data_IF_611298308165
#
_entry.id   IF_611298308165
#
_cell.length_a   1.000
_cell.length_b   1.000
_cell.length_c   1.000
_cell.angle_alpha   90.00
_cell.angle_beta   90.00
_cell.angle_gamma   90.00
#
_symmetry.space_group_name_H-M   'P 1'
#
loop_
_entity.id
_entity.type
_entity.pdbx_description
1 polymer ?
#
# COMPACT_ATOMS: atom_id res chain seq x y z
N UNK A 1 35.76 -7.58 35.50
CA UNK A 1 36.79 -7.89 33.97
C UNK A 1 35.63 -8.47 33.49
N UNK A 2 35.38 -7.23 31.91
CA UNK A 2 34.65 -7.84 30.55
C UNK A 2 33.69 -8.72 30.78
N UNK A 3 32.84 -8.19 30.23
CA UNK A 3 31.49 -8.35 29.30
C UNK A 3 31.89 -9.40 28.11
N UNK A 4 31.38 -10.44 27.89
CA UNK A 4 31.57 -11.16 26.36
C UNK A 4 30.15 -11.24 25.70
N UNK A 5 29.90 -10.14 24.89
CA UNK A 5 29.17 -10.56 22.97
C UNK A 5 28.20 -11.06 23.09
N UNK A 6 26.95 -10.60 23.13
CA UNK A 6 25.98 -10.41 22.78
C UNK A 6 25.28 -10.64 20.96
N UNK A 7 26.39 -10.63 19.86
CA UNK A 7 26.04 -10.55 18.54
C UNK A 7 25.56 -11.28 17.64
N UNK A 8 24.96 -12.86 18.03
CA UNK A 8 24.84 -13.91 17.46
C UNK A 8 23.27 -13.73 17.44
N UNK A 9 22.83 -13.50 18.68
CA UNK A 9 21.24 -13.18 18.35
C UNK A 9 20.42 -12.37 17.44
N UNK A 10 21.31 -11.25 17.17
CA UNK A 10 20.71 -9.72 16.07
C UNK A 10 21.04 -10.37 14.35
N UNK A 11 21.75 -10.94 13.86
CA UNK A 11 22.28 -11.79 12.69
C UNK A 11 21.75 -12.84 12.22
N UNK A 12 20.79 -13.46 13.29
CA UNK A 12 19.99 -14.69 13.46
C UNK A 12 18.56 -14.05 13.32
N UNK A 13 17.79 -13.08 14.20
CA UNK A 13 16.73 -12.91 14.14
C UNK A 13 16.64 -12.01 12.39
N UNK A 14 17.52 -10.93 12.24
CA UNK A 14 17.85 -10.32 10.70
C UNK A 14 17.41 -11.28 9.58
N UNK A 15 18.29 -12.26 9.84
CA UNK A 15 18.27 -13.39 8.51
C UNK A 15 16.75 -14.05 8.52
N UNK A 16 16.36 -14.45 9.75
CA UNK A 16 14.76 -14.81 9.73
C UNK A 16 13.23 -14.02 8.80
N UNK A 17 14.13 -12.74 9.87
CA UNK A 17 13.04 -11.83 9.31
C UNK A 17 12.68 -11.64 7.83
N UNK A 18 13.63 -11.31 7.11
CA UNK A 18 14.21 -11.42 5.74
C UNK A 18 13.34 -12.43 4.73
N UNK A 19 14.10 -13.71 5.27
CA UNK A 19 13.65 -15.21 4.57
C UNK A 19 11.81 -15.26 4.86
N UNK A 20 11.23 -14.11 6.40
CA UNK A 20 9.72 -14.76 6.31
C UNK A 20 8.86 -13.67 5.52
N UNK A 21 9.53 -12.20 5.86
CA UNK A 21 8.99 -11.29 4.27
C UNK A 21 8.96 -11.75 3.16
N UNK A 22 10.32 -12.04 2.86
CA UNK A 22 9.82 -13.04 0.75
C UNK A 22 9.13 -13.85 1.38
N UNK A 23 9.10 -14.90 2.07
CA UNK A 23 8.01 -16.15 1.60
C UNK A 23 6.49 -15.19 1.51
N UNK A 24 6.25 -14.35 2.21
CA UNK A 24 4.70 -13.19 2.26
C UNK A 24 5.09 -12.75 1.05
N UNK A 25 6.06 -12.08 0.49
CA UNK A 25 6.40 -11.47 -0.98
C UNK A 25 5.67 -12.42 -2.15
N UNK A 26 6.27 -13.51 -1.81
CA UNK A 26 6.61 -14.69 -3.16
C UNK A 26 5.15 -15.41 -2.83
N UNK A 27 4.35 -15.36 -1.87
CA UNK A 27 2.86 -15.81 -1.73
C UNK A 27 2.10 -15.10 -2.86
N UNK A 28 1.99 -13.55 -2.28
CA UNK A 28 1.11 -12.38 -2.29
C UNK A 28 1.65 -12.26 -4.08
N UNK A 29 2.76 -12.42 -4.82
CA UNK A 29 2.96 -12.31 -6.46
C UNK A 29 2.28 -13.50 -7.16
N UNK A 30 1.43 -14.61 -6.16
CA UNK A 30 0.33 -15.50 -7.41
C UNK A 30 -0.84 -14.59 -6.55
N UNK A 31 -1.31 -14.89 -5.71
CA UNK A 31 -2.45 -14.31 -4.89
C UNK A 31 -2.95 -13.60 -4.56
N UNK A 32 -2.17 -12.76 -4.10
CA UNK A 32 -2.08 -10.94 -3.72
C UNK A 32 -3.17 -10.02 -4.01
N UNK A 33 -3.92 -10.26 -5.40
CA UNK A 33 -4.53 -10.22 -6.14
C UNK A 33 -5.99 -10.59 -6.14
N UNK A 34 -6.24 -11.33 -5.46
CA UNK A 34 -7.50 -12.88 -5.55
C UNK A 34 -8.45 -12.26 -4.35
N UNK A 35 -9.81 -12.17 -4.80
CA UNK A 35 -10.60 -11.63 -3.93
C UNK A 35 -10.60 -12.07 -2.31
N UNK A 36 -10.66 -13.59 -1.96
CA UNK A 36 -10.43 -13.59 -1.01
C UNK A 36 -9.12 -14.44 -0.66
N UNK A 37 -8.10 -13.35 -0.82
CA UNK A 37 -6.48 -13.72 -0.66
C UNK A 37 -6.51 -12.75 0.97
N UNK A 38 -7.75 -12.70 1.97
CA UNK A 38 -7.80 -11.55 2.70
C UNK A 38 -7.10 -12.90 3.90
N UNK A 39 -7.19 -14.09 4.29
CA UNK A 39 -6.07 -14.96 5.10
C UNK A 39 -4.77 -14.61 4.97
N UNK A 40 -3.99 -14.56 3.81
CA UNK A 40 -3.15 -14.26 3.79
C UNK A 40 -2.02 -13.12 4.16
N UNK A 41 -3.15 -11.84 3.93
CA UNK A 41 -2.84 -10.43 3.93
C UNK A 41 -2.85 -10.51 5.60
N UNK A 42 -3.99 -11.25 6.43
CA UNK A 42 -4.48 -10.68 7.63
C UNK A 42 -2.74 -11.48 8.72
N UNK A 43 -2.02 -12.72 8.01
CA UNK A 43 -0.87 -12.89 8.16
C UNK A 43 0.20 -12.31 8.11
N UNK A 44 0.57 -11.69 6.75
CA UNK A 44 1.31 -10.73 6.93
C UNK A 44 1.51 -9.61 7.55
N UNK A 45 0.31 -8.77 7.90
CA UNK A 45 -0.28 -7.72 8.83
C UNK A 45 0.00 -7.90 10.05
N UNK A 46 -0.36 -9.23 10.56
CA UNK A 46 -0.02 -9.86 12.10
C UNK A 46 1.54 -9.75 12.23
N UNK A 47 2.51 -10.82 10.91
CA UNK A 47 4.38 -10.53 10.80
C UNK A 47 4.63 -9.22 11.43
N UNK A 48 3.94 -8.21 10.22
CA UNK A 48 4.95 -6.95 10.50
C UNK A 48 4.78 -6.20 11.62
N UNK A 49 3.18 -6.29 11.89
CA UNK A 49 3.06 -5.92 13.17
C UNK A 49 3.93 -6.35 14.55
N UNK A 50 4.13 -7.65 14.25
CA UNK A 50 4.54 -8.04 15.75
C UNK A 50 6.06 -7.66 15.43
N UNK A 51 6.69 -7.44 14.32
CA UNK A 51 8.14 -6.51 13.96
C UNK A 51 8.17 -5.43 14.31
N UNK A 52 7.61 -4.03 14.57
CA UNK A 52 7.05 -2.90 14.64
C UNK A 52 7.54 -2.35 13.94
N UNK A 53 7.44 -2.71 12.61
CA UNK A 53 7.91 -2.20 11.09
C UNK A 53 6.63 -1.42 10.76
N UNK A 54 6.32 -0.05 11.07
CA UNK A 54 4.92 0.58 10.62
C UNK A 54 5.09 1.18 9.24
N UNK A 55 6.35 1.58 8.55
CA UNK A 55 6.46 1.57 7.36
C UNK A 55 6.21 0.41 6.30
N UNK A 56 6.46 -0.42 6.78
CA UNK A 56 6.08 -1.51 6.29
C UNK A 56 4.77 -1.84 5.99
N UNK A 57 4.24 -2.09 7.28
CA UNK A 57 3.00 -2.13 7.62
C UNK A 57 2.01 -1.21 6.70
N UNK A 58 2.51 0.02 6.82
CA UNK A 58 1.81 1.30 5.64
C UNK A 58 1.79 0.69 5.05
N UNK A 59 2.88 0.43 3.79
CA UNK A 59 2.86 -0.27 2.70
C UNK A 59 1.73 -1.48 2.27
N UNK A 60 1.77 -2.30 3.64
CA UNK A 60 1.22 -3.34 2.72
C UNK A 60 -0.44 -3.10 3.16
N UNK A 61 -0.87 -2.20 4.12
CA UNK A 61 -2.15 -1.65 3.74
C UNK A 61 -2.70 -1.03 2.33
N UNK A 62 -1.24 -0.24 1.95
CA UNK A 62 -1.60 0.79 0.25
C UNK A 62 -1.58 -0.33 -0.41
N UNK A 63 -1.30 -1.47 -1.08
CA UNK A 63 -1.16 -2.49 -1.49
C UNK A 63 -2.54 -2.85 -1.55
N UNK A 64 -2.99 -3.28 -0.37
CA UNK A 64 -4.52 -3.99 -0.15
C UNK A 64 -5.69 -3.12 -0.97
N UNK A 65 -5.26 -2.03 -0.60
CA UNK A 65 -6.37 -0.72 -1.05
C UNK A 65 -5.93 -0.33 -2.44
N UNK A 66 -5.59 -1.21 -3.28
CA UNK A 66 -5.26 -0.91 -4.98
C UNK A 66 -6.09 -1.97 -5.56
N UNK A 67 -6.52 -3.01 -4.61
CA UNK A 67 -7.26 -4.24 -5.47
C UNK A 67 -8.69 -4.19 -4.75
N UNK A 68 -9.83 -4.71 -5.35
CA UNK A 68 -10.98 -5.31 -4.89
C UNK A 68 -10.40 -6.53 -3.72
N UNK A 69 -11.03 -6.48 -2.37
CA UNK A 69 -10.77 -7.34 -1.89
C UNK A 69 -12.18 -7.60 -0.95
N UNK A 70 -12.35 -8.95 -0.27
CA UNK A 70 -13.84 -9.45 0.65
C UNK A 70 -13.80 -8.22 2.00
N UNK A 71 -12.19 -8.14 2.40
CA UNK A 71 -12.31 -7.54 4.05
C UNK A 71 -11.75 -6.01 3.59
N UNK A 72 -11.92 -5.54 2.52
CA UNK A 72 -11.24 -4.05 2.36
C UNK A 72 -12.05 -3.03 2.77
N UNK A 73 -13.27 -3.19 3.56
CA UNK A 73 -13.90 -1.79 4.60
C UNK A 73 -12.86 -2.29 5.68
N UNK A 74 -12.08 -3.16 6.09
CA UNK A 74 -11.92 -3.48 7.38
C UNK A 74 -10.90 -3.18 7.21
N UNK A 75 -9.81 -3.66 6.12
CA UNK A 75 -8.29 -2.92 5.81
C UNK A 75 -8.42 -1.11 6.08
N UNK A 76 -8.99 -0.68 5.10
CA UNK A 76 -8.97 0.49 5.21
C UNK A 76 -9.36 1.16 6.60
N UNK A 77 -10.61 0.81 7.85
CA UNK A 77 -10.87 1.30 8.91
C UNK A 77 -9.15 1.41 9.49
N UNK A 78 -8.50 -0.12 9.67
CA UNK A 78 -7.52 -0.56 10.43
C UNK A 78 -6.05 0.58 9.93
N UNK A 79 -5.99 0.57 8.74
CA UNK A 79 -5.11 1.72 7.95
C UNK A 79 -5.29 3.04 8.88
N UNK A 80 -6.72 3.45 8.68
CA UNK A 80 -6.92 5.20 9.29
C UNK A 80 -6.36 4.79 11.17
N UNK A 81 -7.12 3.80 11.46
CA UNK A 81 -6.00 3.62 12.87
C UNK A 81 -5.19 4.09 13.43
N UNK A 82 -3.72 3.03 12.30
CA UNK A 82 -2.99 2.69 12.44
C UNK A 82 -1.94 4.41 12.18
N UNK A 83 -2.74 5.44 10.84
CA UNK A 83 -2.37 6.40 10.72
C UNK A 83 -2.62 7.71 11.55
N UNK A 84 -3.67 7.40 12.31
CA UNK A 84 -4.38 8.44 13.68
C UNK A 84 -3.29 7.75 15.18
N UNK A 85 -2.61 6.98 15.33
CA UNK A 85 -1.97 6.40 16.11
C UNK A 85 0.03 6.39 15.74
N UNK A 86 0.12 7.17 14.91
CA UNK A 86 1.49 7.11 14.76
C UNK A 86 1.99 8.20 13.91
N UNK A 87 3.53 9.25 13.99
CA UNK A 87 3.66 10.08 13.32
C UNK A 87 3.71 9.32 12.05
N UNK A 88 3.52 10.50 11.30
CA UNK A 88 4.06 10.93 9.68
C UNK A 88 5.59 9.89 9.39
N UNK A 89 6.63 10.47 9.78
CA UNK A 89 7.88 9.73 9.46
C UNK A 89 8.07 8.72 9.83
N UNK A 90 7.03 7.87 11.10
CA UNK A 90 7.13 6.58 11.18
C UNK A 90 6.45 5.40 9.74
N UNK A 91 5.54 6.28 9.10
CA UNK A 91 4.79 5.40 8.38
C UNK A 91 5.55 5.37 6.61
N UNK A 92 6.10 6.72 6.70
CA UNK A 92 6.57 6.86 4.95
C UNK A 92 7.77 6.22 5.17
N UNK A 93 7.98 5.05 3.96
CA UNK A 93 9.00 4.61 3.70
C UNK A 93 10.35 5.90 3.60
N UNK A 94 11.65 5.54 3.03
CA UNK A 94 12.40 6.69 3.03
C UNK A 94 12.27 6.89 1.19
N UNK A 95 11.91 6.39 0.41
CA UNK A 95 11.55 6.20 -0.72
C UNK A 95 10.16 7.76 -0.68
N UNK A 96 9.15 7.15 0.11
CA UNK A 96 8.30 8.12 -0.22
C UNK A 96 8.74 9.46 0.48
N UNK A 97 9.45 9.36 1.39
CA UNK A 97 10.21 11.09 2.46
C UNK A 97 10.90 11.53 1.50
N UNK A 98 11.82 10.78 0.59
CA UNK A 98 12.78 11.33 -0.63
C UNK A 98 12.14 11.89 -1.91
N UNK A 99 10.70 11.20 -2.18
CA UNK A 99 10.45 11.90 -3.20
C UNK A 99 9.30 13.02 -2.88
N UNK A 100 8.78 13.67 -1.65
CA UNK A 100 8.62 14.74 -1.13
C UNK A 100 9.79 15.72 -0.67
N UNK A 101 10.53 15.50 -0.19
CA UNK A 101 12.25 16.32 -0.40
C UNK A 101 12.36 16.37 -1.69
N UNK A 102 12.73 15.96 -2.73
CA UNK A 102 12.97 16.21 -4.12
C UNK A 102 12.01 17.30 -4.47
N UNK A 103 10.32 17.05 -4.31
CA UNK A 103 10.02 17.98 -4.82
C UNK A 103 9.70 19.40 -3.90
N UNK A 104 10.01 19.79 -3.11
CA UNK A 104 10.59 20.60 -2.09
C UNK A 104 11.75 21.44 -2.62
N UNK A 105 12.88 20.68 -3.06
CA UNK A 105 14.06 21.38 -3.84
C UNK A 105 13.94 21.88 -5.36
N UNK A 106 13.30 21.20 -6.13
CA UNK A 106 12.46 21.55 -7.32
C UNK A 106 12.10 23.03 -7.77
N UNK A 107 11.65 23.44 -6.83
CA UNK A 107 10.75 24.77 -6.60
C UNK A 107 12.10 26.53 -6.20
N UNK A 108 13.21 25.39 -6.11
CA UNK A 108 14.29 26.69 -5.65
C UNK A 108 15.54 27.15 -7.27
N UNK A 109 15.51 26.73 -8.54
CA UNK A 109 16.25 27.22 -9.03
C UNK A 109 15.73 27.44 -10.56
N UNK A 110 15.69 28.81 -10.56
CA UNK A 110 16.12 29.74 -11.92
C UNK A 110 16.05 30.97 -11.44
N UNK A 111 17.19 31.71 -11.07
CA UNK A 111 17.69 33.18 -11.28
C UNK A 111 18.79 33.89 -10.67
N UNK A 112 19.89 33.54 -10.49
CA UNK A 112 20.93 34.45 -10.69
C UNK A 112 21.38 34.97 -11.97
N UNK A 113 21.97 36.45 -12.47
CA UNK A 113 22.38 37.09 -11.85
C UNK A 113 22.38 38.57 -12.32
N UNK A 114 22.83 39.30 -11.60
CA UNK A 114 22.69 41.05 -11.80
C UNK A 114 23.15 42.37 -10.81
N UNK A 115 24.04 42.01 -10.58
CA UNK A 115 25.24 43.21 -10.29
C UNK A 115 25.31 44.09 -8.98
N UNK A 116 25.57 44.61 -8.27
CA UNK A 116 26.22 45.60 -7.08
C UNK A 116 26.33 46.82 -7.00
N UNK A 117 25.63 47.34 -6.01
CA UNK A 117 25.82 48.53 -5.36
C UNK A 117 25.39 48.61 -3.67
N UNK A 118 25.74 49.39 -2.85
CA UNK A 118 25.39 49.29 -1.75
C UNK A 118 24.81 50.75 -0.69
N UNK A 119 23.62 50.52 -0.15
CA UNK A 119 23.09 51.33 0.96
C UNK A 119 21.64 51.60 1.40
N UNK A 120 21.97 51.33 2.87
CA UNK A 120 20.66 52.14 3.19
C UNK A 120 19.06 51.26 3.70
N UNK A 121 19.32 50.68 4.70
CA UNK A 121 17.65 50.89 5.61
C UNK A 121 16.61 50.32 4.88
N UNK A 122 15.85 48.87 6.16
CA UNK A 122 14.67 48.74 6.19
C UNK A 122 13.72 47.93 5.32
N UNK A 123 13.90 46.49 5.09
CA UNK A 123 12.53 46.02 5.09
C UNK A 123 12.88 44.32 5.45
N UNK A 124 12.76 43.60 6.38
CA UNK A 124 13.16 42.06 6.70
C UNK A 124 11.55 41.66 6.51
N UNK A 125 11.24 40.93 4.84
CA UNK A 125 10.10 40.13 4.89
C UNK A 125 11.09 39.08 5.35
N UNK A 126 10.81 37.98 6.13
CA UNK A 126 11.36 37.12 6.46
C UNK A 126 10.51 36.10 5.34
N UNK A 127 11.43 35.55 4.91
CA UNK A 127 10.17 34.43 4.17
C UNK A 127 9.91 33.55 4.90
N UNK A 128 8.23 33.02 5.07
CA UNK A 128 7.69 32.31 5.71
C UNK A 128 7.48 31.63 4.12
N UNK A 129 8.90 30.23 4.37
CA UNK A 129 8.99 28.51 4.04
C UNK A 129 7.56 28.50 4.52
N UNK A 130 6.45 28.33 4.13
CA UNK A 130 5.05 27.68 4.43
C UNK A 130 5.57 26.26 4.18
N UNK A 131 6.34 25.22 4.83
CA UNK A 131 6.69 23.94 5.04
C UNK A 131 5.00 23.65 5.46
N UNK A 132 4.29 23.08 4.93
CA UNK A 132 3.28 21.94 5.26
C UNK A 132 3.47 21.24 6.56
N UNK A 133 2.21 21.89 7.74
CA UNK A 133 2.35 21.62 9.27
C UNK A 133 2.41 19.61 8.98
N UNK A 134 3.06 19.00 9.77
CA UNK A 134 2.72 17.78 9.55
C UNK A 134 1.50 17.30 9.85
N UNK A 135 0.36 17.65 9.96
CA UNK A 135 -0.97 17.48 10.48
C UNK A 135 -1.45 17.52 9.00
N UNK A 136 -1.28 18.75 8.29
CA UNK A 136 -1.56 19.10 6.80
C UNK A 136 -0.98 17.73 5.70
N UNK A 137 0.50 17.45 6.17
CA UNK A 137 1.01 16.17 5.44
C UNK A 137 0.31 14.82 5.82
N UNK A 138 -0.21 14.56 7.01
CA UNK A 138 -0.70 13.31 7.13
C UNK A 138 -1.98 13.16 6.63
N UNK A 139 -2.89 14.49 6.83
CA UNK A 139 -3.97 14.46 5.79
C UNK A 139 -3.61 14.10 4.20
N UNK A 140 -2.97 14.57 3.55
CA UNK A 140 -2.71 14.42 2.15
C UNK A 140 -2.25 12.79 2.15
N UNK A 141 -2.07 12.16 3.13
CA UNK A 141 -1.11 10.80 2.73
C UNK A 141 -2.53 10.05 3.03
N UNK A 142 -3.10 10.01 4.30
CA UNK A 142 -4.50 9.53 4.22
C UNK A 142 -5.14 9.67 2.99
N UNK A 143 -5.74 10.94 2.57
CA UNK A 143 -6.53 11.10 1.05
C UNK A 143 -6.13 11.01 0.12
N UNK A 144 -4.77 10.31 -0.11
CA UNK A 144 -4.31 9.65 -1.31
C UNK A 144 -4.62 8.04 -1.02
N UNK A 145 -4.97 7.72 0.24
CA UNK A 145 -5.24 5.90 0.48
C UNK A 145 -6.62 6.06 0.45
N UNK A 146 -7.30 7.12 0.55
CA UNK A 146 -8.89 6.80 0.69
C UNK A 146 -9.66 6.96 -0.93
N UNK A 147 -8.75 7.98 -1.92
CA UNK A 147 -9.01 7.45 -3.55
C UNK A 147 -9.00 5.74 -3.93
N UNK A 148 -7.56 5.53 -3.48
CA UNK A 148 -7.44 4.23 -3.94
C UNK A 148 -8.63 3.67 -3.20
N UNK A 149 -8.85 3.94 -2.02
CA UNK A 149 -10.19 3.01 -1.17
C UNK A 149 -11.32 2.63 -2.17
N UNK A 150 -11.38 4.19 -2.37
CA UNK A 150 -12.85 4.50 -3.08
C UNK A 150 -12.60 3.74 -4.97
N UNK A 151 -11.34 4.09 -4.99
CA UNK A 151 -11.28 3.17 -6.78
C UNK A 151 -11.39 1.51 -6.32
N UNK A 152 -11.27 0.88 -5.90
CA UNK A 152 -11.03 -0.27 -5.65
C UNK A 152 -12.76 -0.55 -5.24
N UNK A 153 -13.29 0.71 -4.48
CA UNK A 153 -14.48 0.23 -3.98
C UNK A 153 -16.11 0.01 -5.00
N UNK A 154 -15.36 1.26 -5.85
CA UNK A 154 -16.15 1.20 -6.79
C UNK A 154 -16.16 -0.08 -7.88
N UNK A 155 -14.77 -0.76 -8.14
CA UNK A 155 -14.92 -1.75 -8.75
C UNK A 155 -15.45 -3.29 -7.85
N UNK A 156 -14.98 -3.01 -7.30
CA UNK A 156 -15.84 -4.02 -5.61
C UNK A 156 -17.48 -3.90 -6.22
N UNK A 157 -17.79 -2.85 -6.60
CA UNK A 157 -19.58 -2.65 -6.68
C UNK A 157 -19.74 -3.52 -7.84
N UNK A 158 -19.07 -3.63 -8.75
CA UNK A 158 -19.40 -4.15 -10.71
C UNK A 158 -19.01 -5.77 -10.21
N UNK A 159 -17.58 -6.36 -8.85
CA UNK A 159 -17.65 -7.18 -9.36
C UNK A 159 -18.30 -8.21 -8.46
N UNK A 160 -18.76 -7.67 -7.25
CA UNK A 160 -18.98 -8.70 -5.78
C UNK A 160 -20.31 -9.34 -6.57
N UNK A 161 -21.28 -9.18 -7.28
CA UNK A 161 -22.58 -10.04 -7.79
C UNK A 161 -22.01 -11.33 -8.63
N UNK A 162 -20.72 -11.23 -9.04
CA UNK A 162 -20.10 -12.31 -9.95
C UNK A 162 -19.22 -13.19 -8.54
N UNK A 163 -18.51 -12.40 -7.88
CA UNK A 163 -17.50 -13.33 -6.51
C UNK A 163 -18.68 -14.39 -5.15
N UNK A 164 -20.06 -13.42 -5.34
CA UNK A 164 -21.16 -13.97 -4.34
C UNK A 164 -21.45 -15.15 -4.90
N UNK A 165 -21.46 -14.83 -6.03
CA UNK A 165 -22.45 -16.16 -7.77
C UNK A 165 -21.44 -17.29 -6.73
N UNK A 166 -20.02 -17.67 -6.73
CA UNK A 166 -19.35 -18.34 -6.82
C UNK A 166 -18.78 -18.86 -5.40
N UNK A 167 -19.54 -20.67 -5.92
CA UNK A 167 -20.12 -21.60 -4.40
C UNK A 167 -18.55 -22.18 -3.87
N UNK A 168 -17.53 -22.21 -5.08
CA UNK A 168 -16.77 -23.25 -4.95
C UNK A 168 -15.63 -22.54 -5.54
N UNK A 169 -14.79 -21.97 -4.47
CA UNK A 169 -13.29 -21.25 -5.32
C UNK A 169 -12.30 -22.17 -5.63
N UNK A 170 -12.37 -23.06 -5.43
CA UNK A 170 -11.09 -24.11 -5.34
C UNK A 170 -12.20 -25.34 -6.38
N UNK A 171 -10.62 -26.34 -7.17
CA UNK A 171 -11.10 -27.24 -7.81
C UNK A 171 -12.01 -28.06 -7.44
N UNK A 172 -12.82 -28.64 -7.62
CA UNK A 172 -14.23 -29.84 -7.38
C UNK A 172 -14.31 -30.57 -8.75
N UNK A 173 -14.19 -32.09 -8.33
CA UNK A 173 -14.29 -33.57 -9.84
C UNK A 173 -15.90 -32.80 -9.83
N UNK A 174 -17.03 -32.65 -9.22
CA UNK A 174 -18.07 -32.47 -9.77
C UNK A 174 -18.28 -31.42 -10.24
N UNK A 175 -19.26 -31.94 -11.87
CA UNK A 175 -18.72 -30.39 -12.76
C UNK A 175 -20.40 -29.38 -11.77
N UNK A 176 -19.84 -28.42 -12.15
CA UNK A 176 -20.63 -26.85 -12.38
C UNK A 176 -21.84 -26.56 -12.50
N UNK A 177 -22.54 -26.57 -12.02
CA UNK A 177 -24.09 -26.31 -12.63
C UNK A 177 -24.08 -25.24 -13.80
N UNK A 178 -25.19 -25.11 -14.66
CA UNK A 178 -25.38 -24.19 -15.48
C UNK A 178 -25.50 -22.84 -15.42
N UNK A 179 -25.86 -22.39 -14.48
CA UNK A 179 -25.78 -21.05 -13.85
C UNK A 179 -24.35 -20.70 -12.75
N UNK A 180 -24.04 -21.25 -12.45
CA UNK A 180 -22.39 -21.38 -12.21
C UNK A 180 -21.61 -21.06 -13.09
N UNK A 181 -21.55 -21.65 -14.40
CA UNK A 181 -20.91 -21.81 -15.96
C UNK A 181 -21.34 -20.50 -16.40
N UNK A 182 -22.46 -19.98 -16.47
CA UNK A 182 -22.81 -18.82 -16.90
C UNK A 182 -22.44 -17.37 -16.28
N UNK A 183 -22.22 -17.82 -14.98
CA UNK A 183 -21.41 -16.40 -14.16
C UNK A 183 -20.05 -16.58 -14.85
N UNK A 184 -19.33 -17.64 -14.63
CA UNK A 184 -17.85 -17.53 -15.02
C UNK A 184 -17.96 -16.92 -16.35
N UNK A 185 -18.64 -17.70 -17.46
CA UNK A 185 -18.36 -16.67 -18.52
C UNK A 185 -18.46 -15.29 -18.50
N UNK A 186 -19.81 -14.62 -17.81
CA UNK A 186 -19.76 -13.08 -17.74
C UNK A 186 -19.31 -12.96 -16.90
N UNK A 187 -18.58 -13.14 -15.98
CA UNK A 187 -17.53 -12.79 -14.99
C UNK A 187 -16.19 -12.59 -16.12
N UNK A 188 -15.84 -13.81 -16.68
CA UNK A 188 -14.34 -13.13 -17.46
C UNK A 188 -14.48 -12.49 -18.73
N UNK A 189 -15.82 -12.08 -19.64
CA UNK A 189 -16.17 -11.67 -20.44
C UNK A 189 -16.14 -10.03 -20.03
N UNK A 190 -16.59 -9.93 -18.61
CA UNK A 190 -16.40 -8.77 -18.36
C UNK A 190 -15.32 -8.32 -17.21
N UNK A 191 -13.71 -8.74 -16.98
CA UNK A 191 -12.63 -8.53 -16.94
C UNK A 191 -11.85 -8.31 -18.09
N UNK A 192 -12.48 -9.47 -19.22
CA UNK A 192 -11.63 -8.95 -20.42
C UNK A 192 -11.88 -7.43 -21.01
N UNK A 193 -12.54 -7.26 -20.66
CA UNK A 193 -13.73 -5.59 -21.01
C UNK A 193 -13.46 -4.49 -20.14
N UNK A 194 -13.19 -4.78 -19.20
CA UNK A 194 -12.82 -3.40 -18.34
C UNK A 194 -11.57 -3.54 -17.41
N UNK A 195 -10.91 -4.87 -17.55
CA UNK A 195 -10.01 -4.78 -16.28
C UNK A 195 -8.34 -4.70 -17.53
N UNK A 196 -7.48 -4.31 -16.59
CA UNK A 196 -6.39 -4.02 -17.38
C UNK A 196 -5.70 -6.11 -17.47
N UNK A 197 -5.53 -6.28 -18.49
CA UNK A 197 -4.87 -7.90 -18.90
C UNK A 197 -4.16 -8.33 -18.37
N UNK A 198 -2.88 -7.31 -17.25
CA UNK A 198 -2.45 -7.78 -16.50
C UNK A 198 -3.12 -8.96 -14.72
N UNK A 199 -4.28 -8.09 -14.74
CA UNK A 199 -5.61 -8.84 -13.73
C UNK A 199 -5.84 -10.29 -13.81
N UNK A 200 -5.88 -10.36 -15.65
CA UNK A 200 -6.57 -11.40 -16.10
C UNK A 200 -5.87 -13.04 -16.12
N UNK A 201 -3.76 -12.61 -15.68
CA UNK A 201 -3.41 -14.18 -16.24
C UNK A 201 -3.55 -14.51 -14.61
N UNK A 202 -4.16 -14.20 -13.58
CA UNK A 202 -4.42 -14.92 -12.07
C UNK A 202 -5.67 -15.77 -12.55
N UNK A 203 -6.18 -15.58 -13.00
CA UNK A 203 -7.22 -16.75 -13.23
C UNK A 203 -7.25 -17.93 -14.67
N UNK A 204 -6.26 -17.69 -15.17
CA UNK A 204 -5.87 -18.53 -16.51
C UNK A 204 -5.10 -19.52 -16.30
N UNK A 205 -4.67 -20.11 -15.04
CA UNK A 205 -3.56 -21.07 -14.95
C UNK A 205 -4.11 -22.19 -13.87
N UNK A 206 -4.94 -23.02 -14.47
CA UNK A 206 -5.62 -24.24 -13.91
C UNK A 206 -5.91 -25.40 -14.85
#
# INVERSE_FOLDING_TARGET
>A
MASMTAPFLGHSMIFCRKVNAALFERGLAYVGTDYLSFPLWDKYIEYEYMQQDWARLAMIYTRILENPNQQLDRYFNSFKELASNRPLSELRTADEAAAVAGVVSEGIDQGVEGEVHPDGADNSPKPASAGLTEAEELEKYIAIREEMYKKAKEFDSKIIGFETTIRRPYFHVRPLNIGELENWHNYLDFIEREGDLSKCTSYSVG
#
